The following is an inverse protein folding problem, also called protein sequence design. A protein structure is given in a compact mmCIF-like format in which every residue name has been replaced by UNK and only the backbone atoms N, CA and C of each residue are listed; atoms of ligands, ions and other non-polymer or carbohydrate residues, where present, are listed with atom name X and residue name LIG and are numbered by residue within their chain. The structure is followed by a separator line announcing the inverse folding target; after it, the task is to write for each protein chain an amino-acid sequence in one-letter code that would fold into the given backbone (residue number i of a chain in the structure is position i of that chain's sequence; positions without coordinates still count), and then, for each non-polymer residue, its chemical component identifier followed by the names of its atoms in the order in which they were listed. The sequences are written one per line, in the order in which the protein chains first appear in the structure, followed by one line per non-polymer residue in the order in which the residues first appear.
data_IF_341415219923
#
_entry.id   IF_341415219923
#
_cell.length_a   1.000
_cell.length_b   1.000
_cell.length_c   1.000
_cell.angle_alpha   90.00
_cell.angle_beta   90.00
_cell.angle_gamma   90.00
#
_symmetry.space_group_name_H-M   'P 1'
#
loop_
_entity.id
_entity.type
_entity.pdbx_description
1 polymer ?
#
# COMPACT_ATOMS: atom_id res chain seq x y z
N UNK A 1 45.46 -28.27 46.67
CA UNK A 1 44.17 -27.52 45.99
C UNK A 1 43.40 -26.26 46.66
N UNK A 2 43.95 -25.85 48.07
CA UNK A 2 42.91 -24.60 48.02
C UNK A 2 43.65 -23.31 46.85
N UNK A 3 44.74 -23.52 46.87
CA UNK A 3 44.90 -22.23 45.27
C UNK A 3 44.10 -21.93 44.50
N UNK A 4 43.69 -23.07 43.80
CA UNK A 4 43.56 -23.09 42.14
C UNK A 4 41.87 -22.28 42.98
N UNK A 5 41.06 -22.77 43.78
CA UNK A 5 40.04 -22.25 43.87
C UNK A 5 40.00 -21.38 44.32
N UNK A 6 40.67 -20.20 44.90
CA UNK A 6 40.78 -18.81 45.34
C UNK A 6 41.06 -17.91 43.97
N UNK A 7 41.69 -18.18 42.64
CA UNK A 7 41.91 -18.09 41.49
C UNK A 7 40.33 -17.88 40.57
N UNK A 8 39.89 -18.91 40.83
CA UNK A 8 38.66 -19.56 40.08
C UNK A 8 37.29 -18.39 40.60
N UNK A 9 37.67 -18.01 41.79
CA UNK A 9 36.67 -17.36 42.67
C UNK A 9 37.08 -15.89 42.16
N UNK A 10 38.26 -15.30 42.13
CA UNK A 10 38.27 -14.18 41.66
C UNK A 10 38.39 -13.64 40.23
N UNK A 11 38.39 -15.09 39.22
CA UNK A 11 38.08 -14.49 38.20
C UNK A 11 36.78 -14.67 37.63
N UNK A 12 35.68 -15.45 38.31
CA UNK A 12 34.31 -14.80 38.67
C UNK A 12 33.66 -13.79 39.15
N UNK A 13 34.87 -13.13 40.12
CA UNK A 13 33.99 -11.92 40.70
C UNK A 13 34.39 -11.17 39.53
N UNK A 14 36.00 -10.68 39.11
CA UNK A 14 36.11 -9.84 37.88
C UNK A 14 35.05 -10.12 36.53
N UNK A 15 34.49 -11.13 36.28
CA UNK A 15 33.46 -11.68 35.40
C UNK A 15 32.59 -10.78 35.36
N UNK A 16 31.44 -10.58 37.07
CA UNK A 16 30.69 -10.23 37.69
C UNK A 16 30.95 -8.61 37.53
N UNK A 17 31.86 -8.20 37.89
CA UNK A 17 31.99 -6.65 37.79
C UNK A 17 32.24 -6.27 36.23
N UNK A 18 32.69 -7.20 35.49
CA UNK A 18 32.48 -6.74 33.84
C UNK A 18 31.59 -6.46 33.11
N UNK A 19 30.65 -7.29 33.59
CA UNK A 19 29.33 -7.51 32.94
C UNK A 19 28.53 -5.64 33.67
N UNK A 20 28.81 -5.28 34.26
CA UNK A 20 28.23 -3.93 35.13
C UNK A 20 28.61 -2.59 34.71
N UNK A 21 30.17 -3.00 33.90
CA UNK A 21 30.69 -1.81 33.70
C UNK A 21 30.52 -1.13 32.50
N UNK A 22 29.25 -1.62 31.41
CA UNK A 22 28.69 -1.09 30.31
C UNK A 22 27.29 -0.18 30.26
N UNK A 23 26.84 -0.40 31.67
CA UNK A 23 25.60 0.85 31.62
C UNK A 23 26.37 2.01 31.63
N UNK A 24 25.64 2.69 30.26
CA UNK A 24 25.23 4.39 30.19
C UNK A 24 24.55 5.03 31.37
N UNK A 25 25.30 5.52 32.23
CA UNK A 25 24.57 6.85 33.63
C UNK A 25 24.25 7.65 32.90
N UNK A 26 22.90 7.56 32.92
CA UNK A 26 21.46 8.35 32.26
C UNK A 26 21.72 9.66 33.58
N UNK A 27 21.83 10.48 33.02
CA UNK A 27 21.40 11.89 33.76
C UNK A 27 20.25 12.21 34.71
N UNK A 28 19.77 11.72 35.68
CA UNK A 28 18.41 12.43 36.62
C UNK A 28 17.47 13.43 35.83
N UNK A 29 18.03 14.56 35.13
CA UNK A 29 17.67 15.71 34.09
C UNK A 29 16.88 15.05 32.92
N UNK A 30 17.19 13.58 32.16
CA UNK A 30 16.86 13.05 31.23
C UNK A 30 15.63 12.15 31.72
N UNK A 31 14.40 12.23 30.42
CA UNK A 31 13.35 11.86 30.84
C UNK A 31 13.33 10.55 30.47
N UNK A 32 13.25 9.25 31.35
CA UNK A 32 13.15 7.85 31.31
C UNK A 32 12.50 7.54 30.24
N UNK A 33 12.94 6.19 29.52
CA UNK A 33 12.41 5.61 28.42
C UNK A 33 10.93 5.48 27.92
N UNK A 34 10.49 5.24 29.51
CA UNK A 34 8.83 4.93 29.13
C UNK A 34 7.85 6.28 29.28
N UNK A 35 8.00 7.07 30.00
CA UNK A 35 7.93 8.37 30.06
C UNK A 35 8.25 9.22 28.39
N UNK A 36 9.52 9.05 28.04
CA UNK A 36 9.86 9.26 27.03
C UNK A 36 8.90 8.66 25.52
N UNK A 37 8.51 7.94 25.91
CA UNK A 37 7.57 6.66 24.89
C UNK A 37 6.32 8.05 24.66
N UNK A 38 5.77 7.91 25.55
CA UNK A 38 4.45 8.97 25.80
C UNK A 38 4.85 10.10 25.74
N UNK A 39 5.92 10.61 26.06
CA UNK A 39 5.75 12.28 25.51
C UNK A 39 5.76 12.21 23.45
N UNK A 40 7.11 11.35 23.49
CA UNK A 40 6.82 11.43 22.05
C UNK A 40 5.76 11.17 20.97
N UNK A 41 4.92 9.86 21.36
CA UNK A 41 3.45 9.51 21.00
C UNK A 41 2.81 11.40 20.85
N UNK A 42 2.14 11.80 22.35
CA UNK A 42 1.46 12.93 22.17
C UNK A 42 2.10 14.40 21.60
N UNK A 43 3.31 14.52 21.44
CA UNK A 43 4.19 15.01 20.43
C UNK A 43 4.12 15.07 19.77
N UNK A 44 3.86 13.97 18.94
CA UNK A 44 4.14 13.70 16.68
C UNK A 44 2.40 14.25 16.72
N UNK A 45 1.69 13.58 17.41
CA UNK A 45 0.35 13.67 17.50
C UNK A 45 -0.11 15.55 16.97
N UNK A 46 -0.17 16.18 18.58
CA UNK A 46 0.14 17.66 18.68
C UNK A 46 0.65 18.15 17.62
N UNK A 47 2.32 17.63 17.06
CA UNK A 47 3.03 18.34 15.87
C UNK A 47 1.73 18.21 14.42
N UNK A 48 1.78 16.91 14.41
CA UNK A 48 0.46 16.96 13.02
C UNK A 48 -0.91 17.71 13.14
N UNK A 49 -1.03 17.67 14.23
CA UNK A 49 -2.40 18.59 14.25
C UNK A 49 -2.01 20.46 14.08
N UNK A 50 -1.08 20.59 14.53
CA UNK A 50 -0.53 21.81 14.31
C UNK A 50 -0.28 21.68 12.34
N UNK A 51 0.55 21.36 12.44
CA UNK A 51 0.59 21.07 10.45
C UNK A 51 -1.07 21.82 9.97
N UNK A 52 -2.09 20.79 10.08
CA UNK A 52 -3.10 21.36 9.59
C UNK A 52 -3.73 22.83 9.85
N UNK A 53 -3.15 23.34 10.97
CA UNK A 53 -3.50 24.81 11.44
C UNK A 53 -3.02 25.99 10.45
N UNK A 54 -4.05 26.95 9.51
CA UNK A 54 -3.72 28.28 8.61
C UNK A 54 -2.44 29.14 9.48
N UNK A 55 -2.15 29.69 8.48
CA UNK A 55 -0.78 30.53 9.04
C UNK A 55 -1.35 31.67 10.02
N UNK A 56 -2.96 32.39 10.02
CA UNK A 56 -3.40 33.17 10.57
C UNK A 56 -3.52 32.71 11.96
N UNK A 57 -3.30 31.43 12.33
CA UNK A 57 -3.72 30.84 13.74
C UNK A 57 -2.60 30.16 14.17
N UNK A 58 -1.35 30.21 13.56
CA UNK A 58 -0.08 29.87 13.63
C UNK A 58 0.04 29.36 14.81
N UNK A 59 0.04 30.40 16.17
CA UNK A 59 0.03 30.52 17.73
C UNK A 59 -0.37 28.93 18.12
N UNK A 60 -1.61 28.13 17.62
CA UNK A 60 -2.05 27.20 18.01
C UNK A 60 -1.23 26.24 17.91
N UNK A 61 -0.07 26.12 17.24
CA UNK A 61 1.15 25.16 16.84
C UNK A 61 1.99 24.80 18.05
N UNK A 62 2.22 26.23 18.57
CA UNK A 62 2.35 26.39 19.93
C UNK A 62 2.06 25.71 21.05
N UNK A 63 0.71 26.41 21.11
CA UNK A 63 -0.18 25.52 22.43
C UNK A 63 -0.25 23.93 22.29
N UNK A 64 -0.56 23.77 21.07
CA UNK A 64 -0.70 22.12 21.15
C UNK A 64 0.77 21.32 21.61
N UNK A 65 1.50 21.93 21.30
CA UNK A 65 3.24 21.18 21.65
C UNK A 65 3.40 21.52 23.10
N UNK A 66 3.06 22.91 23.66
CA UNK A 66 2.78 23.14 25.24
C UNK A 66 1.88 21.86 26.29
N UNK A 67 0.97 22.21 25.27
CA UNK A 67 -0.23 21.08 26.33
C UNK A 67 -0.01 19.70 26.06
N UNK A 68 1.24 19.36 25.39
CA UNK A 68 1.79 18.27 25.79
C UNK A 68 2.28 17.81 27.04
N UNK A 69 3.47 18.95 26.85
CA UNK A 69 4.68 19.64 27.94
C UNK A 69 3.84 19.50 29.34
N UNK A 70 2.66 20.34 29.19
CA UNK A 70 2.26 19.79 30.79
C UNK A 70 1.24 18.85 31.36
N UNK A 71 0.78 17.94 29.91
CA UNK A 71 0.15 16.93 30.23
C UNK A 71 1.11 15.97 30.85
N UNK A 72 2.66 15.61 30.43
CA UNK A 72 3.59 15.02 31.10
C UNK A 72 4.34 15.76 32.09
N UNK A 73 3.61 16.78 32.65
CA UNK A 73 4.48 17.61 33.55
C UNK A 73 5.88 17.69 33.71
N UNK A 74 6.49 18.24 32.36
CA UNK A 74 7.65 18.69 31.77
C UNK A 74 7.70 19.99 31.20
N UNK A 75 9.04 20.41 31.21
CA UNK A 75 8.87 21.63 30.50
C UNK A 75 9.60 21.32 29.27
N UNK A 76 9.81 22.44 28.39
CA UNK A 76 10.69 22.61 26.84
C UNK A 76 11.61 22.07 27.44
N UNK A 77 12.49 22.68 27.93
CA UNK A 77 13.69 22.70 28.53
C UNK A 77 13.99 21.27 29.42
N UNK A 78 13.24 20.38 29.56
CA UNK A 78 13.42 19.12 30.31
C UNK A 78 13.32 18.59 29.03
N UNK A 79 12.73 18.59 27.58
CA UNK A 79 12.83 17.68 26.66
C UNK A 79 13.48 18.05 25.86
N UNK A 80 13.90 19.21 25.72
CA UNK A 80 15.29 19.61 24.57
C UNK A 80 16.58 19.17 25.30
N UNK A 81 16.54 19.17 26.84
CA UNK A 81 17.67 18.72 27.23
C UNK A 81 17.94 17.19 27.03
N UNK A 82 16.52 16.05 27.62
CA UNK A 82 16.66 14.98 26.85
C UNK A 82 16.87 14.72 25.64
N UNK A 83 16.46 15.37 24.82
CA UNK A 83 16.84 15.07 23.52
C UNK A 83 18.22 14.98 22.83
N UNK A 84 18.97 15.84 23.84
CA UNK A 84 20.47 16.57 23.46
C UNK A 84 21.28 14.73 24.10
N UNK A 85 20.96 14.40 25.09
CA UNK A 85 21.24 12.75 25.58
C UNK A 85 20.67 11.69 24.57
N UNK A 86 19.59 11.78 24.34
CA UNK A 86 19.29 10.65 23.46
C UNK A 86 19.92 10.62 21.84
N UNK A 87 20.13 12.24 21.53
CA UNK A 87 21.15 11.54 20.27
C UNK A 87 22.45 11.48 20.61
N UNK A 88 22.98 11.55 21.54
CA UNK A 88 24.25 11.01 21.53
C UNK A 88 24.50 9.27 22.21
N UNK A 89 23.03 8.95 22.33
CA UNK A 89 22.47 7.52 22.76
C UNK A 89 21.57 6.43 21.56
N UNK A 90 21.39 6.27 20.48
CA UNK A 90 21.04 6.07 19.15
C UNK A 90 20.20 4.87 19.56
N UNK A 91 20.88 3.86 20.67
CA UNK A 91 20.03 2.54 21.13
C UNK A 91 18.96 2.66 21.78
N UNK A 92 19.08 3.68 22.61
CA UNK A 92 17.87 4.07 23.87
C UNK A 92 16.74 5.01 22.86
N UNK A 93 17.26 5.66 22.13
CA UNK A 93 16.44 6.27 21.01
C UNK A 93 15.61 5.44 20.38
N UNK A 94 15.87 4.61 19.52
CA UNK A 94 15.75 3.51 18.67
C UNK A 94 14.41 2.73 19.54
N UNK A 95 14.93 2.59 20.12
CA UNK A 95 13.69 1.26 21.19
C UNK A 95 12.77 2.54 21.71
N UNK A 96 12.81 3.75 21.97
CA UNK A 96 11.39 3.92 22.38
C UNK A 96 11.04 4.69 20.88
N UNK A 97 11.62 4.98 19.90
CA UNK A 97 11.05 5.14 18.47
C UNK A 97 10.01 3.37 17.98
N UNK A 98 10.71 2.29 18.51
CA UNK A 98 10.13 1.32 17.91
C UNK A 98 8.73 1.25 18.68
N UNK A 99 8.62 1.46 19.84
CA UNK A 99 7.35 1.28 20.58
C UNK A 99 6.84 2.41 20.07
N UNK A 100 7.05 3.53 19.75
CA UNK A 100 6.18 5.08 19.69
C UNK A 100 5.11 4.51 18.43
N UNK A 101 6.36 3.83 16.85
CA UNK A 101 5.83 3.43 15.95
C UNK A 101 4.53 2.25 16.08
N UNK A 102 5.10 1.29 17.18
CA UNK A 102 4.03 -0.08 16.89
C UNK A 102 2.58 0.81 17.65
N UNK A 103 2.82 1.58 18.32
CA UNK A 103 1.33 2.34 19.30
C UNK A 103 0.79 2.99 17.85
N UNK A 104 1.40 3.98 17.30
CA UNK A 104 0.66 5.44 16.50
C UNK A 104 0.36 3.89 15.26
N UNK A 105 0.88 2.77 14.66
CA UNK A 105 0.59 1.58 13.67
C UNK A 105 -0.76 1.44 14.22
N UNK A 106 -0.61 0.84 15.72
CA UNK A 106 -2.03 0.24 15.92
C UNK A 106 -3.27 1.00 15.70
N UNK A 107 -3.06 2.14 16.32
CA UNK A 107 -4.36 3.40 16.21
C UNK A 107 -4.92 3.01 14.82
N UNK A 108 -3.61 3.73 14.04
CA UNK A 108 -4.12 3.67 12.89
C UNK A 108 -4.75 2.61 12.22
N UNK A 109 -4.55 1.34 12.10
CA UNK A 109 -4.75 0.19 11.96
C UNK A 109 -6.32 -0.14 12.94
N UNK A 110 -6.53 0.45 13.70
CA UNK A 110 -8.16 0.70 14.36
C UNK A 110 -8.86 1.41 13.25
N UNK A 111 -8.63 2.46 13.38
CA UNK A 111 -9.28 3.71 13.13
C UNK A 111 -9.53 3.44 11.16
N UNK A 112 -8.62 3.08 10.47
CA UNK A 112 -8.72 2.20 9.10
C UNK A 112 -9.95 1.07 9.29
N UNK A 113 -9.78 0.26 10.07
CA UNK A 113 -10.94 -0.53 10.25
C UNK A 113 -12.44 -0.01 10.78
N UNK A 114 -12.47 0.46 11.54
CA UNK A 114 -13.53 1.47 11.42
C UNK A 114 -14.70 2.17 10.54
N UNK A 115 -13.03 2.34 9.79
CA UNK A 115 -13.75 3.80 8.37
C UNK A 115 -14.17 2.30 7.41
N UNK A 116 -13.15 0.98 7.45
CA UNK A 116 -13.64 -0.32 6.50
C UNK A 116 -15.68 -0.64 6.81
N UNK A 117 -15.60 -0.75 8.24
CA UNK A 117 -17.06 -0.96 8.56
C UNK A 117 -18.13 -0.05 8.34
N UNK A 118 -17.72 1.22 8.83
CA UNK A 118 -18.34 2.28 8.32
C UNK A 118 -19.36 2.18 6.51
N UNK A 119 -17.68 1.89 5.90
CA UNK A 119 -18.73 1.97 4.11
C UNK A 119 -18.62 0.79 3.87
N UNK A 120 -18.69 -0.45 4.64
CA UNK A 120 -18.93 -1.65 3.69
C UNK A 120 -18.08 -2.14 3.07
N UNK A 121 -16.72 -1.62 3.43
CA UNK A 121 -15.90 -1.91 2.23
C UNK A 121 -15.64 -3.45 3.58
N UNK A 122 -15.27 -4.48 2.02
CA UNK A 122 -14.42 -5.80 2.76
C UNK A 122 -13.03 -5.76 3.28
N UNK A 123 -13.11 -6.17 4.07
CA UNK A 123 -11.04 -6.27 5.06
C UNK A 123 -10.71 -7.10 3.54
N UNK A 124 -11.26 -7.69 3.02
CA UNK A 124 -10.55 -8.64 1.98
C UNK A 124 -11.13 -8.42 0.49
N UNK A 125 -10.38 -8.40 -0.06
CA UNK A 125 -11.02 -8.80 -2.06
C UNK A 125 -11.30 -10.28 -1.90
N UNK A 126 -12.28 -9.89 -3.17
CA UNK A 126 -12.81 -11.53 -3.75
C UNK A 126 -11.70 -12.33 -3.76
N UNK A 127 -11.59 -13.44 -3.57
CA UNK A 127 -10.32 -14.89 -4.22
C UNK A 127 -10.54 -14.66 -5.77
N UNK A 128 -10.18 -14.91 -6.09
CA UNK A 128 -10.06 -15.40 -7.95
C UNK A 128 -9.26 -14.89 -8.50
N UNK A 129 -8.91 -15.17 -9.95
CA UNK A 129 -7.97 -14.72 -11.05
C UNK A 129 -7.70 -13.41 -11.56
N UNK A 130 -9.16 -13.13 -12.08
CA UNK A 130 -9.62 -12.09 -12.21
C UNK A 130 -10.79 -11.09 -11.76
N UNK A 131 -10.53 -10.18 -10.69
CA UNK A 131 -11.56 -9.41 -10.22
C UNK A 131 -11.56 -8.40 -10.34
N UNK A 132 -12.44 -7.34 -9.93
CA UNK A 132 -12.62 -5.75 -9.89
C UNK A 132 -12.44 -5.69 -7.94
N UNK A 133 -11.01 -5.12 -8.03
CA UNK A 133 -11.05 -5.27 -6.51
C UNK A 133 -11.25 -3.67 -6.27
N UNK A 134 -12.28 -2.73 -6.95
CA UNK A 134 -12.39 -1.60 -7.03
C UNK A 134 -13.60 -1.27 -6.00
N UNK A 135 -13.16 -0.31 -4.39
CA UNK A 135 -14.39 0.00 -3.37
C UNK A 135 -14.64 1.24 -3.55
N UNK A 136 -14.17 1.99 -4.30
CA UNK A 136 -15.24 3.12 -4.59
C UNK A 136 -16.40 3.37 -5.49
N UNK A 137 -16.74 4.57 -5.19
CA UNK A 137 -17.88 5.10 -6.44
C UNK A 137 -17.18 4.51 -7.93
N UNK A 138 -18.54 3.90 -8.78
CA UNK A 138 -17.83 3.86 -9.81
C UNK A 138 -18.37 5.43 -10.96
N UNK A 139 -18.86 6.58 -10.00
CA UNK A 139 -19.07 7.60 -11.02
C UNK A 139 -18.74 8.54 -10.15
N UNK A 140 -18.18 9.67 -10.43
CA UNK A 140 -17.57 10.83 -10.21
C UNK A 140 -18.01 11.95 -10.92
N UNK A 141 -18.05 13.39 -10.42
CA UNK A 141 -18.74 14.60 -10.71
C UNK A 141 -17.51 15.13 -10.67
N UNK A 142 -16.69 16.56 -12.05
CA UNK A 142 -15.31 17.05 -11.70
C UNK A 142 -15.70 18.21 -11.97
N UNK A 143 -15.65 19.48 -11.53
CA UNK A 143 -16.11 20.43 -12.10
C UNK A 143 -15.06 21.34 -12.40
N UNK A 144 -13.66 20.77 -11.75
CA UNK A 144 -12.35 22.12 -11.34
C UNK A 144 -12.22 23.13 -10.39
N UNK A 145 -13.59 23.08 -9.84
CA UNK A 145 -13.30 23.93 -8.57
C UNK A 145 -12.65 23.23 -7.27
N UNK A 146 -12.17 23.45 -5.94
CA UNK A 146 -11.42 23.12 -5.14
C UNK A 146 -12.06 21.79 -3.98
N UNK A 147 -13.14 21.72 -4.45
CA UNK A 147 -14.36 20.78 -3.04
C UNK A 147 -14.29 19.89 -4.46
N UNK A 148 -14.35 19.90 -5.20
CA UNK A 148 -14.49 18.52 -6.56
C UNK A 148 -13.72 18.43 -7.43
N UNK A 149 -12.44 18.80 -7.42
CA UNK A 149 -11.57 19.04 -8.91
C UNK A 149 -10.67 17.46 -8.74
N UNK A 150 -10.98 17.07 -8.18
CA UNK A 150 -9.81 15.75 -7.65
C UNK A 150 -11.22 14.31 -6.71
N UNK A 151 -10.51 13.38 -7.73
CA UNK A 151 -10.73 11.70 -7.11
C UNK A 151 -9.15 11.39 -6.53
N UNK A 152 -9.39 11.01 -5.44
CA UNK A 152 -7.94 10.19 -5.15
C UNK A 152 -8.64 8.86 -4.41
N UNK A 153 -7.73 7.78 -4.13
CA UNK A 153 -8.01 6.49 -3.54
C UNK A 153 -6.63 6.07 -2.99
N UNK A 154 -6.54 5.15 -1.95
CA UNK A 154 -5.81 4.34 -2.03
C UNK A 154 -6.10 3.06 -1.05
N UNK A 155 -5.91 1.56 -1.66
CA UNK A 155 -6.34 0.47 -1.40
C UNK A 155 -5.13 -0.65 -0.65
N UNK A 156 -5.16 -0.51 0.12
CA UNK A 156 -4.12 -1.55 1.06
C UNK A 156 -3.95 -2.80 0.23
N UNK A 157 -2.87 -3.48 -0.02
CA UNK A 157 -2.83 -5.15 -0.39
C UNK A 157 -3.54 -5.97 0.90
N UNK A 158 -4.44 -6.80 0.50
CA UNK A 158 -5.10 -7.84 1.29
C UNK A 158 -4.14 -9.39 0.99
N UNK A 159 -4.68 -10.27 1.65
CA UNK A 159 -3.81 -11.80 1.46
C UNK A 159 -4.65 -12.19 -0.04
N UNK A 160 -5.50 -11.87 -0.50
CA UNK A 160 -5.52 -12.45 -1.90
C UNK A 160 -4.85 -11.40 -3.04
N UNK A 161 -3.78 -10.59 -3.06
CA UNK A 161 -3.01 -10.18 -3.62
C UNK A 161 -1.83 -10.90 -3.74
N UNK A 162 -1.14 -11.20 -4.98
CA UNK A 162 -0.32 -12.01 -4.74
C UNK A 162 0.95 -11.27 -6.20
N UNK A 163 2.06 -11.64 -5.45
CA UNK A 163 3.48 -11.25 -6.68
C UNK A 163 3.21 -11.19 -7.59
N UNK A 164 3.60 -10.27 -8.25
CA UNK A 164 3.31 -10.34 -10.00
C UNK A 164 1.95 -10.05 -10.51
N UNK A 165 1.32 -9.70 -9.69
CA UNK A 165 0.09 -9.36 -9.67
C UNK A 165 -0.41 -7.94 -10.78
N UNK A 166 -0.84 -8.39 -12.20
CA UNK A 166 -1.23 -6.65 -12.87
C UNK A 166 -2.79 -6.47 -12.54
N UNK A 167 -2.17 -5.31 -12.00
CA UNK A 167 -3.55 -3.75 -11.75
C UNK A 167 -3.44 -3.28 -12.84
N UNK A 168 -4.78 -3.45 -13.49
CA UNK A 168 -5.24 -2.34 -14.33
C UNK A 168 -6.35 -1.69 -14.08
N UNK A 169 -6.23 0.01 -13.98
CA UNK A 169 -7.31 0.79 -13.15
C UNK A 169 -7.72 1.44 -14.76
N UNK A 170 -9.36 1.14 -15.04
CA UNK A 170 -9.92 1.57 -16.52
C UNK A 170 -11.06 2.82 -15.84
N UNK A 171 -11.38 3.70 -16.58
CA UNK A 171 -11.78 5.23 -16.18
C UNK A 171 -12.37 5.63 -17.70
N UNK A 172 -13.92 5.83 -17.43
CA UNK A 172 -14.42 6.32 -18.86
C UNK A 172 -14.77 7.83 -18.57
N UNK A 173 -14.28 8.47 -19.56
CA UNK A 173 -14.21 9.94 -19.44
C UNK A 173 -15.14 10.72 -20.64
N UNK A 174 -16.16 11.41 -19.82
CA UNK A 174 -16.93 12.45 -20.91
C UNK A 174 -16.95 13.78 -20.14
N UNK A 175 -16.45 14.49 -21.86
CA UNK A 175 -16.31 15.87 -21.39
C UNK A 175 -17.61 16.17 -21.66
N UNK A 176 -18.54 17.18 -20.88
CA UNK A 176 -19.85 17.67 -20.73
C UNK A 176 -20.03 19.06 -22.13
N UNK A 177 -18.78 19.95 -21.73
CA UNK A 177 -18.82 21.23 -22.28
C UNK A 177 -17.60 21.49 -23.16
N UNK A 178 -17.34 20.64 -24.20
CA UNK A 178 -16.49 20.58 -25.19
C UNK A 178 -14.87 19.72 -24.13
N UNK A 179 -13.95 20.12 -25.37
CA UNK A 179 -12.74 19.60 -25.08
C UNK A 179 -11.67 20.15 -24.11
N UNK A 180 -10.90 19.51 -23.36
CA UNK A 180 -9.90 20.92 -22.67
C UNK A 180 -9.11 21.35 -23.46
N UNK A 181 -8.22 22.19 -22.86
CA UNK A 181 -7.03 22.83 -23.88
C UNK A 181 -6.24 21.95 -22.77
N UNK A 182 -5.09 21.43 -23.17
CA UNK A 182 -4.10 20.56 -23.05
C UNK A 182 -3.35 21.07 -21.96
N UNK A 183 -2.98 22.13 -21.51
CA UNK A 183 -3.14 22.86 -19.90
C UNK A 183 -3.81 22.75 -18.94
N UNK A 184 -4.80 22.09 -19.41
CA UNK A 184 -6.03 21.96 -17.90
C UNK A 184 -6.53 21.03 -18.44
N UNK A 185 -6.13 19.61 -19.37
CA UNK A 185 -6.59 18.53 -19.22
C UNK A 185 -6.63 17.79 -17.66
N UNK A 186 -7.55 16.83 -18.10
CA UNK A 186 -7.56 15.87 -16.57
C UNK A 186 -6.11 15.13 -16.53
N UNK A 187 -5.77 15.05 -15.20
CA UNK A 187 -4.75 14.00 -14.98
C UNK A 187 -4.87 12.62 -13.92
N UNK A 188 -5.04 11.49 -14.85
CA UNK A 188 -5.10 9.67 -14.64
C UNK A 188 -3.33 10.24 -13.95
N UNK A 189 -3.40 9.25 -12.56
CA UNK A 189 -2.01 8.33 -12.35
C UNK A 189 -2.19 7.64 -11.22
N UNK A 190 -1.86 6.47 -11.69
CA UNK A 190 -1.50 5.02 -10.71
C UNK A 190 -0.30 5.01 -10.18
N UNK A 191 0.28 4.50 -8.76
CA UNK A 191 1.22 4.33 -8.16
C UNK A 191 0.73 3.14 -7.31
N UNK A 192 1.91 1.90 -7.79
CA UNK A 192 1.86 0.59 -6.96
C UNK A 192 2.96 0.93 -5.70
N UNK A 193 3.08 1.01 -4.59
CA UNK A 193 3.91 0.43 -3.30
C UNK A 193 4.74 -0.71 -3.15
N UNK A 194 5.63 -1.15 -3.65
CA UNK A 194 6.00 -3.01 -3.09
C UNK A 194 6.67 -2.51 -2.04
N UNK A 195 7.14 -3.62 -1.79
CA UNK A 195 7.89 -4.02 -0.94
C UNK A 195 9.66 -3.34 -0.94
N UNK A 196 10.33 -3.85 -2.21
CA UNK A 196 11.35 -3.28 -2.41
C UNK A 196 11.55 -1.56 -2.54
N UNK A 197 10.33 -1.54 -3.97
CA UNK A 197 10.09 -0.10 -4.67
C UNK A 197 9.07 0.43 -5.04
N UNK A 198 8.60 1.26 -5.71
CA UNK A 198 7.37 1.92 -6.00
C UNK A 198 7.84 2.11 -8.05
N UNK A 199 6.67 1.80 -8.35
CA UNK A 199 6.16 1.85 -9.77
C UNK A 199 5.24 2.75 -9.90
N UNK A 200 5.06 3.61 -11.06
CA UNK A 200 4.02 4.74 -11.58
C UNK A 200 3.77 4.86 -12.82
N UNK A 201 2.59 5.46 -12.99
CA UNK A 201 2.17 5.64 -14.24
C UNK A 201 1.03 6.62 -14.33
N UNK A 202 0.98 7.54 -15.28
CA UNK A 202 0.21 9.02 -15.76
C UNK A 202 -0.18 9.05 -16.87
N UNK A 203 -1.37 9.90 -17.31
CA UNK A 203 -1.60 9.96 -18.39
C UNK A 203 -2.85 10.81 -18.32
N UNK A 204 -2.37 12.30 -19.47
CA UNK A 204 -3.48 13.28 -19.37
C UNK A 204 -4.24 12.93 -20.11
N UNK A 205 -5.99 13.15 -19.82
CA UNK A 205 -6.71 12.87 -20.68
C UNK A 205 -7.31 14.07 -21.95
N UNK A 206 -7.30 13.56 -22.72
CA UNK A 206 -7.32 15.02 -23.34
C UNK A 206 -9.06 14.69 -24.42
N UNK A 207 -9.48 14.05 -24.56
CA UNK A 207 -10.87 12.93 -24.98
C UNK A 207 -11.83 12.32 -24.30
N UNK A 208 -13.27 12.61 -24.68
CA UNK A 208 -13.79 11.91 -23.92
C UNK A 208 -13.44 10.43 -24.99
N UNK A 209 -13.57 9.26 -23.30
CA UNK A 209 -12.86 7.64 -23.77
C UNK A 209 -12.82 7.27 -23.07
N UNK A 210 -12.36 5.72 -22.97
CA UNK A 210 -11.86 5.13 -21.86
C UNK A 210 -10.70 4.97 -21.85
N UNK A 211 -9.70 5.04 -20.72
CA UNK A 211 -8.35 5.52 -20.53
C UNK A 211 -8.07 4.20 -19.41
N UNK A 212 -6.75 3.77 -19.55
CA UNK A 212 -6.51 2.65 -18.68
C UNK A 212 -5.42 2.75 -18.63
N UNK A 213 -4.71 2.87 -17.08
CA UNK A 213 -3.11 2.22 -16.68
C UNK A 213 -3.11 1.29 -16.15
N UNK A 214 -2.55 0.60 -16.38
CA UNK A 214 -1.69 -1.15 -16.71
C UNK A 214 -0.52 -1.06 -15.57
N UNK A 215 -0.39 -1.65 -14.51
CA UNK A 215 0.93 -1.83 -13.77
C UNK A 215 1.18 -3.24 -13.26
N UNK A 216 2.05 -3.48 -13.49
CA UNK A 216 2.79 -4.87 -12.88
C UNK A 216 4.45 -4.89 -12.69
N UNK A 217 5.02 -5.72 -11.93
CA UNK A 217 6.47 -5.87 -11.70
C UNK A 217 6.38 -7.49 -11.50
N UNK A 218 7.64 -7.75 -12.04
CA UNK A 218 8.41 -9.06 -11.55
C UNK A 218 9.10 -9.41 -10.54
N UNK A 219 9.72 -8.56 -10.03
CA UNK A 219 11.05 -8.63 -9.58
C UNK A 219 11.32 -7.64 -7.61
N UNK A 220 9.54 -6.49 -8.04
CA UNK A 220 9.74 -5.72 -6.57
C UNK A 220 9.19 -6.57 -5.10
N UNK A 221 8.80 -7.82 -5.48
CA UNK A 221 8.34 -8.04 -4.35
C UNK A 221 6.59 -8.00 -4.22
N UNK A 222 6.14 -8.48 -2.71
CA UNK A 222 4.62 -7.87 -2.34
C UNK A 222 4.63 -6.89 -2.49
N UNK A 223 3.20 -6.44 -3.20
CA UNK A 223 1.99 -5.51 -3.40
C UNK A 223 1.94 -5.32 -1.74
N UNK A 224 2.28 -3.50 -0.75
CA UNK A 224 1.71 -3.47 -0.08
C UNK A 224 0.64 -2.22 -0.01
N UNK A 225 0.38 -1.55 -1.37
CA UNK A 225 -0.67 -0.40 -1.20
C UNK A 225 -0.53 -0.08 -2.57
N UNK A 226 -1.94 0.04 -3.12
CA UNK A 226 -2.58 0.57 -4.31
C UNK A 226 -3.17 2.09 -4.41
N UNK A 227 -2.21 3.41 -4.73
CA UNK A 227 -2.27 4.68 -4.71
C UNK A 227 -3.11 4.75 -5.92
N UNK A 228 -4.05 6.01 -6.28
CA UNK A 228 -4.33 6.76 -7.44
C UNK A 228 -5.23 7.71 -7.75
N UNK A 229 -5.13 8.92 -8.22
CA UNK A 229 -5.66 9.68 -8.10
C UNK A 229 -6.07 10.32 -9.52
N UNK A 230 -7.20 10.73 -9.91
CA UNK A 230 -8.00 11.58 -11.09
C UNK A 230 -7.82 13.36 -10.72
N UNK A 231 -7.01 14.22 -11.18
CA UNK A 231 -7.10 15.47 -10.91
C UNK A 231 -7.54 16.26 -11.96
N UNK A 232 -8.64 17.31 -12.11
CA UNK A 232 -8.98 17.90 -12.79
C UNK A 232 -8.48 19.44 -12.51
N UNK A 233 -7.76 19.91 -13.22
CA UNK A 233 -7.26 21.52 -12.53
C UNK A 233 -7.78 22.44 -12.37
N UNK A 234 -8.20 23.76 -12.02
CA UNK A 234 -9.15 25.02 -12.36
C UNK A 234 -9.38 25.04 -13.60
N UNK A 235 -10.50 25.55 -14.08
CA UNK A 235 -10.47 26.18 -15.52
C UNK A 235 -11.28 27.65 -15.15
N UNK A 236 -11.05 28.36 -15.83
CA UNK A 236 -11.42 29.47 -16.42
C UNK A 236 -13.24 29.51 -16.42
N UNK A 237 -13.50 28.36 -17.24
CA UNK A 237 -14.45 28.50 -17.61
C UNK A 237 -15.67 26.89 -16.93
N UNK A 238 -16.47 27.37 -16.76
CA UNK A 238 -17.18 25.96 -16.08
C UNK A 238 -17.45 24.58 -15.98
N UNK A 239 -16.25 23.85 -17.06
CA UNK A 239 -16.56 22.75 -17.78
C UNK A 239 -16.48 21.58 -16.93
N UNK A 240 -17.20 20.84 -16.82
CA UNK A 240 -17.28 19.91 -16.35
C UNK A 240 -17.32 18.52 -16.63
N UNK A 241 -17.18 17.49 -16.26
CA UNK A 241 -16.45 16.20 -16.60
C UNK A 241 -16.47 15.10 -15.63
N UNK A 242 -17.26 14.23 -16.58
CA UNK A 242 -17.78 13.18 -15.61
C UNK A 242 -16.90 11.67 -16.15
N UNK A 243 -16.29 11.37 -14.89
CA UNK A 243 -15.39 10.09 -14.60
C UNK A 243 -16.22 9.21 -14.00
N UNK A 244 -16.90 8.35 -15.08
CA UNK A 244 -17.58 6.63 -14.98
C UNK A 244 -17.05 5.64 -15.28
N UNK A 245 -18.05 3.99 -15.02
CA UNK A 245 -17.69 3.42 -15.04
C UNK A 245 -16.31 2.66 -14.51
N UNK A 246 -15.69 3.06 -13.30
CA UNK A 246 -14.26 3.08 -13.02
C UNK A 246 -14.21 1.31 -12.05
N UNK A 247 -13.05 0.94 -12.76
CA UNK A 247 -12.84 -0.47 -12.55
C UNK A 247 -11.68 -0.49 -12.31
N UNK A 248 -10.82 -1.17 -11.04
CA UNK A 248 -9.84 -1.63 -10.78
C UNK A 248 -9.26 -3.39 -10.79
N UNK A 249 -9.15 -3.69 -12.07
CA UNK A 249 -9.25 -5.49 -12.42
C UNK A 249 -7.19 -5.87 -11.55
N UNK A 250 -7.86 -6.80 -10.31
CA UNK A 250 -6.69 -7.50 -10.37
C UNK A 250 -6.53 -8.87 -11.35
N UNK A 251 -5.36 -9.24 -11.92
CA UNK A 251 -5.29 -10.46 -12.49
C UNK A 251 -3.77 -10.88 -11.78
N UNK A 252 -3.94 -12.46 -11.74
CA UNK A 252 -2.53 -13.10 -10.95
C UNK A 252 -1.74 -13.52 -12.12
N UNK A 253 -0.88 -13.59 -11.96
CA UNK A 253 0.18 -13.47 -12.61
C UNK A 253 0.81 -15.49 -13.03
N UNK A 254 -0.27 -15.89 -14.30
CA UNK A 254 -0.52 -17.47 -14.62
C UNK A 254 1.05 -17.84 -14.79
N UNK A 255 2.14 -18.03 -15.13
CA UNK A 255 3.46 -18.35 -15.40
C UNK A 255 3.53 -19.02 -14.20
N UNK A 256 3.80 -20.67 -14.31
CA UNK A 256 4.75 -21.55 -13.75
C UNK A 256 5.72 -21.81 -13.72
N UNK A 257 6.56 -20.42 -14.18
CA UNK A 257 8.09 -20.28 -14.14
C UNK A 257 8.60 -20.54 -13.02
N UNK A 258 8.15 -19.89 -11.47
CA UNK A 258 8.36 -20.24 -10.14
C UNK A 258 7.79 -20.71 -9.50
N UNK A 259 7.45 -22.02 -10.18
CA UNK A 259 5.83 -22.80 -9.39
C UNK A 259 6.80 -24.23 -9.26
N UNK A 260 7.61 -24.49 -9.53
CA UNK A 260 8.50 -25.36 -10.02
C UNK A 260 9.26 -25.70 -8.64
N UNK A 261 9.35 -25.46 -7.41
CA UNK A 261 10.21 -25.83 -6.08
C UNK A 261 9.42 -25.85 -5.03
N UNK A 262 8.34 -26.10 -4.62
CA UNK A 262 7.41 -26.50 -3.78
C UNK A 262 7.12 -27.90 -3.83
N UNK A 263 6.64 -28.67 -4.84
CA UNK A 263 6.34 -30.14 -5.00
C UNK A 263 7.24 -31.03 -5.10
N UNK A 264 8.44 -30.63 -5.90
CA UNK A 264 9.55 -31.64 -6.56
C UNK A 264 10.17 -32.18 -5.40
N UNK A 265 10.34 -31.41 -4.53
CA UNK A 265 10.87 -31.73 -2.72
C UNK A 265 10.49 -33.09 -1.93
N UNK A 266 9.75 -33.79 -1.98
CA UNK A 266 8.95 -34.95 -1.63
C UNK A 266 9.07 -36.15 -2.51
N UNK A 267 10.21 -36.91 -3.04
CA UNK A 267 10.14 -38.11 -3.48
C UNK A 267 10.98 -39.02 -2.47
N UNK A 268 10.47 -39.92 -1.65
CA UNK A 268 10.99 -40.75 -1.05
C UNK A 268 12.10 -41.73 -1.18
N UNK A 269 12.84 -41.95 -0.70
CA UNK A 269 14.25 -43.02 -0.96
C UNK A 269 13.85 -44.16 -0.70
N UNK A 270 13.59 -44.85 -1.84
CA UNK A 270 13.71 -46.72 -1.99
C UNK A 270 13.70 -46.88 -3.60
N UNK A 271 14.97 -47.32 -3.32
CA UNK A 271 15.32 -48.74 -4.34
C UNK A 271 14.59 -48.97 -6.06
N UNK A 272 15.28 -48.45 -6.22
CA UNK A 272 16.03 -49.36 -8.13
C UNK A 272 15.21 -50.71 -7.80
N UNK A 273 15.00 -50.95 -9.56
CA UNK A 273 15.61 -52.13 -10.39
C UNK A 273 15.01 -51.90 -11.95
N UNK A 274 16.44 -51.69 -12.72
CA UNK A 274 16.38 -51.83 -14.35
C UNK A 274 15.70 -52.73 -15.10
N UNK A 275 15.89 -52.24 -16.19
CA UNK A 275 16.10 -52.77 -17.22
C UNK A 275 15.67 -52.25 -18.60
N UNK A 276 16.36 -52.47 -19.76
CA UNK A 276 17.65 -52.08 -21.07
C UNK A 276 16.71 -52.36 -21.78
N UNK A 277 16.97 -51.78 -23.03
CA UNK A 277 17.10 -51.41 -24.14
C UNK A 277 16.42 -50.80 -25.54
N UNK A 278 16.66 -50.09 -26.52
CA UNK A 278 16.27 -48.93 -26.94
C UNK A 278 15.90 -49.34 -28.87
N UNK A 279 15.39 -48.68 -29.48
CA UNK A 279 15.03 -48.79 -31.07
C UNK A 279 14.14 -47.73 -31.64
N UNK A 280 14.80 -46.63 -32.04
CA UNK A 280 14.49 -45.56 -33.24
C UNK A 280 13.12 -45.45 -33.88
N UNK A 281 12.96 -44.34 -34.01
CA UNK A 281 11.64 -43.48 -34.39
C UNK A 281 11.13 -43.60 -35.58
N UNK A 282 9.96 -43.41 -36.20
CA UNK A 282 9.01 -43.37 -36.95
C UNK A 282 8.15 -42.64 -36.50
N UNK A 283 7.98 -41.40 -37.40
CA UNK A 283 6.86 -40.61 -38.53
C UNK A 283 5.53 -40.47 -38.22
N UNK A 284 5.45 -38.82 -38.25
CA UNK A 284 4.25 -38.15 -38.73
C UNK A 284 3.26 -39.26 -39.47
N UNK A 285 1.97 -39.01 -39.30
CA UNK A 285 1.07 -39.12 -39.89
C UNK A 285 -0.29 -37.97 -39.41
N UNK A 286 -0.38 -37.20 -40.64
CA UNK A 286 -2.05 -36.89 -40.72
C UNK A 286 -2.98 -37.15 -41.62
N UNK A 287 -3.98 -36.90 -41.01
CA UNK A 287 -5.60 -36.88 -41.08
C UNK A 287 -7.03 -37.59 -40.73
N UNK A 288 -7.58 -37.08 -40.13
CA UNK A 288 -8.73 -36.48 -41.19
C UNK A 288 -9.49 -35.45 -40.54
N UNK A 289 -9.85 -34.94 -41.03
CA UNK A 289 -11.31 -34.02 -40.53
C UNK A 289 -12.67 -34.83 -40.61
N UNK A 290 -13.28 -34.67 -39.07
CA UNK A 290 -14.64 -35.09 -39.60
C UNK A 290 -15.13 -34.05 -38.78
N UNK A 291 -15.97 -33.23 -39.28
CA UNK A 291 -16.86 -31.74 -39.36
C UNK A 291 -18.29 -32.65 -38.28
N UNK A 292 -18.08 -32.11 -37.50
CA UNK A 292 -19.50 -32.23 -36.58
C UNK A 292 -20.06 -30.95 -36.14
N UNK A 293 -20.94 -30.36 -36.33
CA UNK A 293 -21.54 -29.10 -36.23
C UNK A 293 -22.58 -28.67 -34.64
N UNK A 294 -22.02 -27.95 -33.80
CA UNK A 294 -22.94 -27.70 -32.79
C UNK A 294 -23.15 -25.72 -33.20
N UNK A 295 -23.99 -25.63 -33.31
CA UNK A 295 -24.92 -24.64 -33.76
C UNK A 295 -24.84 -23.45 -32.04
N UNK A 296 -24.41 -22.03 -33.37
CA UNK A 296 -24.45 -21.16 -31.85
C UNK A 296 -26.33 -20.64 -31.88
N UNK A 297 -26.44 -20.54 -30.69
CA UNK A 297 -27.39 -19.46 -30.84
C UNK A 297 -27.58 -17.83 -31.21
N UNK A 298 -28.49 -17.92 -31.79
CA UNK A 298 -28.90 -16.22 -32.69
C UNK A 298 -29.06 -14.93 -31.54
N UNK A 299 -28.38 -14.05 -32.29
CA UNK A 299 -28.86 -13.02 -32.09
C UNK A 299 -29.98 -12.20 -31.63
N UNK A 300 -30.15 -11.54 -30.47
CA UNK A 300 -31.80 -11.07 -30.50
C UNK A 300 -31.84 -9.50 -31.88
N UNK A 301 -33.09 -9.65 -31.82
CA UNK A 301 -33.52 -8.65 -32.97
C UNK A 301 -33.63 -7.26 -32.27
N UNK A 302 -32.84 -6.05 -32.54
CA UNK A 302 -33.08 -4.70 -32.78
C UNK A 302 -34.45 -3.96 -32.62
N UNK A 303 -34.80 -3.44 -32.09
CA UNK A 303 -36.45 -2.37 -32.49
C UNK A 303 -35.90 -2.15 -33.31
N UNK A 304 -36.70 -1.82 -34.45
CA UNK A 304 -37.07 -0.66 -35.36
C UNK A 304 -37.74 0.85 -34.75
N UNK A 305 -36.89 1.77 -34.78
CA UNK A 305 -37.37 2.84 -34.68
C UNK A 305 -38.99 3.23 -35.55
N UNK A 306 -40.20 3.75 -35.07
CA UNK A 306 -41.15 4.32 -35.81
C UNK A 306 -40.79 5.46 -36.39
N UNK A 307 -41.09 5.79 -37.79
CA UNK A 307 -41.27 6.84 -38.43
C UNK A 307 -42.52 7.81 -38.36
N UNK A 308 -43.00 8.82 -37.24
CA UNK A 308 -43.69 9.47 -37.56
C UNK A 308 -43.68 10.79 -38.78
N UNK A 309 -44.74 10.18 -39.01
CA UNK A 309 -45.04 11.27 -40.28
C UNK A 309 -46.25 12.32 -39.82
N UNK A 310 -45.49 13.35 -40.40
CA UNK A 310 -46.04 14.36 -40.26
C UNK A 310 -47.60 14.70 -41.22
N UNK A 311 -48.97 14.89 -40.72
CA UNK A 311 -49.60 15.93 -41.77
C UNK A 311 -50.79 15.94 -40.82
#
# INVERSE_FOLDING_TARGET
MKRKKRIQWYSVILLAFGLTACQVKRPDTVIPDAKMENVLYDFHIAKAMGEEVPYSDSYKRVLYIESVYRKHGITQADFDTSMVWYARHPDALTKVYEKVNQRLKAERDGINHLIALRDNKPKESLPGDSINVWIGRHIYHLTGTPLDNKLAFTLPSDTNFKDRDTLRWTVRFRFLSGTPDSLHAPLMAMQILYAKDTLNEMLKVKRSGTETISLFADTLGEIKEIRGFIYYPAQKSAQSILADRISLMRYHATDTLFNVDKESLKIDDKEIKKDMVPGKPVELKKQDEKKDSIRRPEMRPRPRLRQTTEK
#
